data_IF_138503258642
#
_entry.id   IF_138503258642
#
_cell.length_a   1.000
_cell.length_b   1.000
_cell.length_c   1.000
_cell.angle_alpha   90.00
_cell.angle_beta   90.00
_cell.angle_gamma   90.00
#
_symmetry.space_group_name_H-M   'P 1'
#
loop_
_entity.id
_entity.type
_entity.pdbx_description
1 polymer ?
#
# COMPACT_ATOMS: atom_id res chain seq x y z
N UNK A 1 -65.10 51.90 35.49
CA UNK A 1 -65.13 50.75 35.29
C UNK A 1 -64.08 50.15 34.51
N UNK A 2 -64.03 51.11 33.47
CA UNK A 2 -63.19 50.93 32.11
C UNK A 2 -61.79 51.77 32.16
N UNK A 3 -61.48 51.94 32.73
CA UNK A 3 -59.94 52.63 32.73
C UNK A 3 -59.18 52.07 33.25
N UNK A 4 -59.08 51.32 34.14
CA UNK A 4 -58.36 50.46 34.69
C UNK A 4 -57.69 49.04 34.32
N UNK A 5 -58.57 48.53 33.71
CA UNK A 5 -58.42 46.98 32.85
C UNK A 5 -57.89 47.51 31.59
N UNK A 6 -57.78 48.80 31.07
CA UNK A 6 -56.91 49.41 29.77
C UNK A 6 -55.39 49.47 30.11
N UNK A 7 -55.11 49.60 31.27
CA UNK A 7 -54.19 50.01 31.34
C UNK A 7 -53.23 48.96 31.94
N UNK A 8 -54.00 47.76 32.60
CA UNK A 8 -53.26 46.37 32.80
C UNK A 8 -52.95 45.70 31.42
N UNK A 9 -53.65 45.80 31.06
CA UNK A 9 -53.38 44.82 29.18
C UNK A 9 -52.33 45.68 28.90
N UNK A 10 -52.04 47.06 28.57
CA UNK A 10 -50.92 47.67 28.41
C UNK A 10 -49.94 47.30 28.79
N UNK A 11 -49.83 47.10 29.88
CA UNK A 11 -48.42 46.48 30.96
C UNK A 11 -47.99 45.35 30.81
N UNK A 12 -48.82 44.33 30.41
CA UNK A 12 -48.69 43.19 30.21
C UNK A 12 -48.39 42.57 28.51
N UNK A 13 -48.47 43.52 27.82
CA UNK A 13 -48.27 43.40 26.19
C UNK A 13 -46.72 44.22 26.05
N UNK A 14 -46.28 44.61 26.98
CA UNK A 14 -44.79 45.77 27.15
C UNK A 14 -44.04 44.65 27.80
N UNK A 15 -44.23 43.74 28.76
CA UNK A 15 -43.74 42.80 29.28
C UNK A 15 -43.54 41.79 28.59
N UNK A 16 -44.48 41.35 27.44
CA UNK A 16 -44.02 40.18 27.13
C UNK A 16 -42.80 40.58 25.78
N UNK A 17 -43.13 41.80 25.25
CA UNK A 17 -42.53 42.08 24.04
C UNK A 17 -40.92 42.46 24.10
N UNK A 18 -40.77 42.82 25.59
CA UNK A 18 -38.88 42.97 26.06
C UNK A 18 -38.52 41.58 26.60
N UNK A 19 -39.16 40.62 26.56
CA UNK A 19 -38.63 39.31 26.92
C UNK A 19 -38.22 38.99 25.50
N UNK A 20 -39.07 39.04 24.43
CA UNK A 20 -39.31 38.64 23.10
C UNK A 20 -37.54 38.96 22.65
N UNK A 21 -37.37 39.88 22.85
CA UNK A 21 -36.02 40.91 22.13
C UNK A 21 -34.39 40.44 23.10
N UNK A 22 -34.46 39.68 23.77
CA UNK A 22 -33.59 39.04 24.94
C UNK A 22 -33.26 37.65 24.41
N UNK A 23 -33.44 37.18 23.37
CA UNK A 23 -33.46 35.81 22.99
C UNK A 23 -32.46 35.78 21.46
N UNK A 24 -32.02 36.92 21.27
CA UNK A 24 -30.95 37.28 20.00
C UNK A 24 -29.76 37.03 20.50
N UNK A 25 -29.45 36.47 20.03
CA UNK A 25 -27.89 36.21 19.98
C UNK A 25 -27.11 35.29 20.86
N UNK A 26 -27.34 34.48 21.88
CA UNK A 26 -25.99 33.36 22.18
C UNK A 26 -25.65 33.01 20.80
N UNK A 27 -24.52 34.02 20.32
CA UNK A 27 -23.67 33.59 19.37
C UNK A 27 -22.49 32.02 20.00
N UNK A 28 -23.01 30.84 19.51
CA UNK A 28 -21.98 29.98 20.18
C UNK A 28 -20.82 30.34 19.45
N UNK A 29 -19.87 30.39 20.70
CA UNK A 29 -18.51 30.73 20.40
C UNK A 29 -17.77 30.01 19.48
N UNK A 30 -17.75 30.59 18.25
CA UNK A 30 -16.78 29.77 17.12
C UNK A 30 -15.64 29.03 17.52
N UNK A 31 -15.86 27.65 17.77
CA UNK A 31 -14.70 26.96 17.67
C UNK A 31 -13.68 27.49 16.51
N UNK A 32 -12.43 27.56 17.15
CA UNK A 32 -11.32 28.00 16.29
C UNK A 32 -11.40 26.49 15.59
N UNK A 33 -11.39 26.64 14.38
CA UNK A 33 -11.10 25.55 13.42
C UNK A 33 -9.74 25.39 13.33
N UNK A 34 -9.33 24.13 14.28
CA UNK A 34 -7.94 23.78 14.09
C UNK A 34 -7.44 23.31 12.89
N UNK A 35 -6.18 24.12 12.36
CA UNK A 35 -6.02 23.52 11.32
C UNK A 35 -4.41 22.49 11.62
N UNK A 36 -4.54 21.49 11.14
CA UNK A 36 -4.01 20.26 10.98
C UNK A 36 -3.13 20.35 10.42
N UNK A 37 -1.44 20.33 9.92
CA UNK A 37 -0.88 19.95 9.24
C UNK A 37 -0.42 21.26 8.20
N UNK A 38 0.08 20.90 7.05
CA UNK A 38 0.51 22.02 6.24
C UNK A 38 0.50 21.45 4.76
N UNK A 39 0.66 21.95 3.73
CA UNK A 39 0.36 21.59 2.06
C UNK A 39 2.18 21.12 2.25
N UNK A 40 2.23 19.98 1.69
CA UNK A 40 4.09 19.26 1.47
C UNK A 40 3.53 19.53 0.03
N UNK A 41 4.96 19.70 -0.94
CA UNK A 41 5.64 19.54 -2.05
C UNK A 41 5.57 18.53 -2.54
N UNK A 42 5.02 18.35 -3.90
CA UNK A 42 5.76 17.09 -4.61
C UNK A 42 7.09 16.45 -4.21
N UNK A 43 8.07 17.18 -4.28
CA UNK A 43 9.31 17.09 -3.63
C UNK A 43 9.45 16.29 -3.08
N UNK A 44 8.84 16.61 -1.56
CA UNK A 44 8.63 16.20 -0.55
C UNK A 44 8.09 14.60 -0.44
N UNK A 45 7.21 14.62 -1.20
CA UNK A 45 6.80 13.03 -1.37
C UNK A 45 7.25 12.00 -2.30
N UNK A 46 8.02 12.67 -3.06
CA UNK A 46 8.62 11.84 -4.14
C UNK A 46 9.63 10.73 -3.36
N UNK A 47 10.58 10.78 -2.27
CA UNK A 47 11.10 9.78 -1.86
C UNK A 47 10.47 8.71 -0.87
N UNK A 48 8.58 8.85 -1.08
CA UNK A 48 7.70 8.27 -0.02
C UNK A 48 7.23 7.66 -1.32
N UNK A 49 6.71 8.28 -2.88
CA UNK A 49 5.80 7.82 -4.25
C UNK A 49 6.40 6.78 -4.48
N UNK A 50 6.98 5.72 -4.52
CA UNK A 50 8.07 4.07 -4.98
C UNK A 50 6.82 3.38 -5.05
N UNK A 51 5.50 3.70 -5.43
CA UNK A 51 4.97 2.91 -5.94
C UNK A 51 4.91 2.01 -7.28
N UNK A 52 4.73 1.12 -7.70
CA UNK A 52 4.55 0.06 -8.25
C UNK A 52 3.41 -0.67 -8.70
N UNK A 53 2.72 -0.27 -9.67
CA UNK A 53 1.52 -1.64 -10.15
C UNK A 53 1.79 -2.42 -10.83
N UNK A 54 1.68 -3.71 -10.17
CA UNK A 54 2.61 -4.66 -10.60
C UNK A 54 2.54 -5.68 -11.50
N UNK A 55 0.72 -5.10 -12.35
CA UNK A 55 -0.24 -5.94 -13.26
C UNK A 55 0.66 -5.85 -14.44
N UNK A 56 1.35 -4.12 -15.04
CA UNK A 56 2.15 -3.93 -15.78
C UNK A 56 3.11 -3.20 -15.95
N UNK A 57 3.86 -3.46 -14.23
CA UNK A 57 5.19 -2.00 -14.00
C UNK A 57 5.47 -1.07 -14.25
N UNK A 58 3.69 -0.33 -14.01
CA UNK A 58 4.19 1.12 -14.40
C UNK A 58 4.34 2.01 -12.57
N UNK A 59 5.57 2.67 -12.79
CA UNK A 59 6.35 3.20 -11.53
C UNK A 59 7.26 2.47 -11.90
N UNK A 60 8.00 1.33 -12.21
CA UNK A 60 9.46 0.87 -12.27
C UNK A 60 10.61 1.67 -12.23
N UNK A 61 11.38 2.02 -11.82
CA UNK A 61 12.16 2.91 -11.87
C UNK A 61 13.04 2.68 -13.41
N UNK A 62 13.76 3.44 -13.86
CA UNK A 62 14.87 3.18 -14.69
C UNK A 62 16.07 2.55 -13.97
N UNK A 63 16.55 1.48 -15.17
CA UNK A 63 17.27 0.26 -14.56
C UNK A 63 16.85 -1.30 -15.13
N UNK A 64 18.15 -1.70 -15.03
CA UNK A 64 18.80 -2.99 -15.52
C UNK A 64 19.23 -3.45 -14.78
N UNK A 65 19.40 -4.87 -14.70
CA UNK A 65 20.21 -6.19 -13.96
C UNK A 65 20.40 -7.21 -15.32
N UNK A 66 21.23 -8.32 -15.07
CA UNK A 66 21.40 -9.30 -15.40
C UNK A 66 21.38 -10.60 -14.25
N UNK A 67 21.02 -11.89 -14.90
CA UNK A 67 21.11 -13.13 -13.82
C UNK A 67 22.43 -13.21 -12.87
N UNK A 68 23.53 -12.66 -13.81
CA UNK A 68 24.53 -13.15 -13.81
C UNK A 68 25.20 -11.96 -12.58
N UNK A 69 24.69 -10.83 -12.87
CA UNK A 69 24.98 -9.66 -11.81
C UNK A 69 24.14 -9.65 -10.43
N UNK A 70 22.66 -10.39 -10.56
CA UNK A 70 22.05 -10.96 -9.85
C UNK A 70 22.65 -11.67 -8.68
N UNK A 71 23.24 -12.92 -9.21
CA UNK A 71 24.24 -13.60 -8.55
C UNK A 71 24.96 -12.99 -7.66
N UNK A 72 26.13 -12.33 -8.15
CA UNK A 72 26.87 -11.30 -7.26
C UNK A 72 26.08 -10.47 -6.00
N UNK A 73 25.42 -9.32 -6.52
CA UNK A 73 24.28 -9.07 -5.60
C UNK A 73 23.98 -9.96 -4.54
N UNK A 74 23.62 -11.14 -4.72
CA UNK A 74 22.67 -12.13 -4.10
C UNK A 74 23.89 -12.65 -3.15
N UNK A 75 25.15 -13.24 -3.49
CA UNK A 75 26.30 -13.43 -2.40
C UNK A 75 26.62 -12.56 -1.67
N UNK A 76 26.57 -11.26 -1.86
CA UNK A 76 26.94 -10.31 -1.18
C UNK A 76 25.57 -9.67 -0.23
N UNK A 77 24.49 -9.80 -0.38
CA UNK A 77 23.51 -9.25 0.38
C UNK A 77 22.86 -9.58 0.80
N UNK A 78 22.44 -10.92 0.46
CA UNK A 78 21.25 -11.78 0.54
C UNK A 78 21.81 -13.29 1.54
N UNK A 79 22.99 -13.80 0.81
CA UNK A 79 23.16 -14.94 1.22
C UNK A 79 23.63 -15.63 2.86
N UNK A 80 23.42 -14.50 3.51
CA UNK A 80 23.53 -14.58 4.92
C UNK A 80 22.57 -15.11 6.04
N UNK A 81 21.27 -14.43 5.24
CA UNK A 81 19.97 -14.67 5.48
C UNK A 81 19.46 -15.81 4.75
N UNK A 82 19.34 -15.61 3.70
CA UNK A 82 18.48 -16.71 2.74
C UNK A 82 19.20 -17.92 2.39
N UNK A 83 20.43 -18.21 2.45
CA UNK A 83 21.10 -19.46 2.24
C UNK A 83 21.70 -19.11 1.18
N UNK A 84 22.69 -20.45 0.70
CA UNK A 84 22.99 -20.87 -0.73
C UNK A 84 22.10 -20.77 -1.56
N UNK A 85 21.92 -19.95 -2.93
CA UNK A 85 21.34 -20.28 -4.32
C UNK A 85 19.14 -20.46 -3.51
N UNK A 86 19.48 -19.52 -2.42
CA UNK A 86 17.98 -19.54 -2.14
C UNK A 86 17.59 -20.20 -1.53
N UNK A 87 17.68 -21.35 -1.20
CA UNK A 87 17.71 -22.57 -0.70
C UNK A 87 17.03 -22.57 0.71
N UNK A 88 16.67 -21.82 1.46
CA UNK A 88 16.58 -21.20 2.34
C UNK A 88 18.21 -21.43 3.79
N UNK A 89 18.22 -20.41 4.57
CA UNK A 89 19.17 -20.56 5.92
C UNK A 89 18.48 -20.67 6.95
N UNK A 90 19.49 -19.85 8.05
CA UNK A 90 19.40 -20.42 9.09
C UNK A 90 17.92 -19.24 9.99
N UNK A 91 17.67 -18.03 9.45
CA UNK A 91 16.42 -17.32 9.81
C UNK A 91 15.56 -17.07 8.65
N UNK A 92 15.63 -17.87 7.43
CA UNK A 92 14.46 -17.49 6.57
C UNK A 92 14.50 -19.05 5.52
N UNK A 93 13.35 -18.87 5.50
CA UNK A 93 12.92 -20.96 4.34
C UNK A 93 13.26 -20.14 3.06
N UNK A 94 13.44 -21.57 2.12
CA UNK A 94 13.26 -21.44 0.83
C UNK A 94 12.54 -20.23 0.19
N UNK A 95 13.53 -19.49 -0.91
CA UNK A 95 13.03 -19.17 -1.82
C UNK A 95 12.48 -19.57 -3.60
N UNK A 96 12.84 -20.97 -3.45
CA UNK A 96 13.04 -21.82 -4.65
C UNK A 96 12.02 -22.97 -4.33
N UNK A 97 11.29 -23.36 -5.60
CA UNK A 97 10.47 -24.21 -5.54
C UNK A 97 9.03 -23.87 -5.51
N UNK A 98 8.79 -24.89 -5.09
CA UNK A 98 6.95 -25.13 -4.40
C UNK A 98 6.23 -24.56 -6.01
N UNK A 99 6.67 -24.73 -6.83
CA UNK A 99 5.88 -23.95 -8.30
C UNK A 99 4.26 -24.83 -8.16
N UNK A 100 3.30 -24.70 -8.56
CA UNK A 100 2.39 -25.45 -8.81
C UNK A 100 1.29 -26.47 -6.85
N UNK A 101 1.99 -25.55 -5.58
CA UNK A 101 1.28 -26.29 -4.68
C UNK A 101 1.16 -25.18 -4.47
N UNK A 102 0.95 -24.05 -4.63
CA UNK A 102 0.15 -22.80 -4.18
C UNK A 102 -1.09 -23.37 -3.42
N UNK A 103 -2.06 -24.30 -4.54
CA UNK A 103 -2.93 -24.31 -4.28
C UNK A 103 -3.66 -25.92 -3.42
N UNK A 104 -2.53 -26.62 -3.11
CA UNK A 104 -2.37 -27.42 -2.29
C UNK A 104 -2.30 -27.10 -0.38
N UNK A 105 -2.68 -28.47 -0.02
CA UNK A 105 -2.51 -28.72 1.39
C UNK A 105 -1.35 -28.32 2.22
N UNK A 106 -0.02 -28.66 1.81
CA UNK A 106 1.38 -28.81 1.59
C UNK A 106 1.93 -27.61 0.67
N UNK A 107 1.50 -26.67 1.03
CA UNK A 107 2.42 -25.26 0.18
C UNK A 107 3.69 -25.00 0.67
N UNK A 108 4.43 -24.70 -0.38
CA UNK A 108 6.13 -24.24 -0.17
C UNK A 108 5.64 -22.36 -0.63
N UNK A 109 5.57 -21.95 0.09
CA UNK A 109 5.25 -20.42 -0.84
C UNK A 109 6.83 -19.56 -1.00
N UNK A 110 7.31 -19.39 -1.76
CA UNK A 110 8.24 -18.80 -3.12
C UNK A 110 7.60 -17.78 -3.56
N UNK A 111 9.13 -16.46 -4.64
CA UNK A 111 8.15 -16.03 -5.21
C UNK A 111 7.84 -16.91 -6.50
N UNK A 112 8.60 -17.49 -6.67
CA UNK A 112 7.92 -18.44 -8.44
C UNK A 112 6.30 -19.29 -7.83
N UNK A 113 6.14 -19.31 -6.66
CA UNK A 113 4.88 -20.31 -6.59
C UNK A 113 3.62 -19.58 -5.93
N UNK A 114 3.94 -18.08 -5.42
CA UNK A 114 2.97 -17.75 -5.02
C UNK A 114 2.37 -16.48 -6.05
N UNK A 115 3.63 -15.64 -6.46
CA UNK A 115 3.61 -14.37 -6.99
C UNK A 115 2.86 -14.24 -8.35
N UNK A 116 1.51 -13.42 -8.51
CA UNK A 116 1.10 -13.34 -9.70
C UNK A 116 1.72 -13.00 -10.69
N UNK A 117 2.70 -11.48 -10.54
CA UNK A 117 3.39 -10.67 -11.35
C UNK A 117 5.10 -11.18 -10.89
N UNK A 118 5.65 -10.83 -11.41
CA UNK A 118 6.95 -10.76 -11.61
C UNK A 118 7.71 -9.29 -10.60
N UNK A 119 7.10 -7.76 -11.43
CA UNK A 119 7.23 -6.53 -10.40
C UNK A 119 6.99 -6.78 -8.86
N UNK A 120 6.22 -7.77 -8.11
CA UNK A 120 6.12 -8.56 -6.72
C UNK A 120 7.07 -8.40 -6.26
N UNK A 121 7.61 -9.10 -6.63
CA UNK A 121 9.28 -9.55 -6.41
C UNK A 121 9.94 -8.02 -6.29
N UNK A 122 9.90 -7.43 -7.21
CA UNK A 122 10.84 -5.91 -7.12
C UNK A 122 10.87 -5.18 -6.47
N UNK A 123 9.11 -4.78 -6.12
CA UNK A 123 8.74 -3.99 -5.03
C UNK A 123 8.73 -4.78 -3.22
N UNK A 124 9.04 -5.99 -3.38
CA UNK A 124 9.50 -6.42 -2.07
C UNK A 124 10.94 -6.16 -2.07
N UNK A 125 11.30 -6.77 -2.23
CA UNK A 125 13.20 -6.72 -2.52
C UNK A 125 13.44 -4.43 -2.57
N UNK A 126 12.70 -4.13 -2.86
CA UNK A 126 13.14 -2.74 -3.31
C UNK A 126 13.14 -1.82 -1.75
N UNK A 127 11.46 -2.51 -1.07
CA UNK A 127 11.36 -1.67 -0.06
C UNK A 127 11.59 -2.21 1.29
N UNK A 128 12.37 -3.55 1.50
CA UNK A 128 12.21 -4.46 2.61
C UNK A 128 13.52 -5.29 2.79
N UNK A 129 14.45 -4.92 1.76
CA UNK A 129 15.52 -5.86 1.62
C UNK A 129 16.37 -5.10 1.44
N UNK A 130 17.89 -5.47 1.65
CA UNK A 130 17.82 -6.33 3.01
C UNK A 130 17.69 -5.68 4.03
N UNK A 131 17.29 -6.55 4.90
CA UNK A 131 15.87 -6.09 6.48
C UNK A 131 16.46 -5.09 7.14
N UNK A 132 17.76 -4.97 7.46
CA UNK A 132 18.88 -4.73 7.88
C UNK A 132 19.07 -2.75 7.67
N UNK A 133 18.73 -3.26 6.10
CA UNK A 133 19.10 -1.61 5.25
C UNK A 133 18.04 -1.52 4.15
N UNK A 134 16.98 -1.34 4.97
CA UNK A 134 15.65 -1.03 3.73
C UNK A 134 16.14 0.11 2.49
N UNK A 135 15.89 -0.35 1.04
CA UNK A 135 15.74 1.12 0.54
C UNK A 135 17.24 1.48 0.36
N UNK A 136 18.23 0.69 0.32
CA UNK A 136 19.41 0.64 0.26
C UNK A 136 20.34 0.48 -0.72
N UNK A 137 19.31 -0.49 -2.13
CA UNK A 137 19.85 -1.07 -3.17
C UNK A 137 19.48 0.09 -4.51
N UNK A 138 20.47 0.03 -5.13
CA UNK A 138 19.87 0.71 -6.86
C UNK A 138 18.80 -0.09 -7.18
N UNK A 139 18.32 0.71 -8.05
CA UNK A 139 17.38 -0.35 -8.80
C UNK A 139 18.00 -1.10 -10.22
N UNK A 140 19.30 -0.72 -10.39
CA UNK A 140 19.90 -2.16 -11.21
C UNK A 140 20.23 -3.24 -10.03
N UNK A 141 20.68 -3.22 -8.94
CA UNK A 141 20.70 -4.34 -8.17
C UNK A 141 19.60 -5.06 -7.97
N UNK A 142 18.31 -4.29 -7.80
CA UNK A 142 17.18 -4.73 -7.75
C UNK A 142 16.59 -5.55 -8.98
N UNK A 143 16.75 -5.16 -9.68
CA UNK A 143 16.48 -5.94 -11.16
C UNK A 143 17.45 -7.39 -11.48
N UNK A 144 18.84 -7.07 -11.01
CA UNK A 144 19.61 -8.08 -11.06
C UNK A 144 19.26 -9.26 -9.94
N UNK A 145 18.56 -8.94 -8.85
CA UNK A 145 18.75 -10.04 -8.03
C UNK A 145 17.26 -10.75 -8.24
N UNK A 146 16.17 -9.78 -8.49
CA UNK A 146 15.24 -10.42 -9.28
C UNK A 146 14.92 -11.43 -10.38
N UNK A 147 16.37 -11.11 -11.56
CA UNK A 147 16.44 -11.84 -12.01
C UNK A 147 17.00 -13.19 -11.71
N UNK A 148 17.88 -13.40 -11.16
CA UNK A 148 18.83 -13.82 -10.23
C UNK A 148 17.77 -14.81 -9.65
N UNK A 149 16.71 -14.54 -8.72
CA UNK A 149 15.50 -15.24 -7.78
C UNK A 149 14.91 -16.07 -9.13
N UNK A 150 14.29 -15.58 -9.93
CA UNK A 150 13.38 -15.62 -11.20
C UNK A 150 13.72 -16.93 -12.12
N UNK A 151 15.34 -16.98 -11.84
CA UNK A 151 16.21 -18.33 -12.66
C UNK A 151 16.19 -19.08 -12.31
N UNK A 152 16.24 -19.29 -10.51
CA UNK A 152 16.67 -20.13 -9.56
C UNK A 152 15.48 -21.14 -9.69
N UNK A 153 14.25 -20.17 -10.19
CA UNK A 153 12.76 -20.65 -9.57
C UNK A 153 12.51 -21.21 -11.44
N UNK A 154 13.20 -21.26 -12.22
CA UNK A 154 12.96 -21.19 -13.56
C UNK A 154 12.42 -20.81 -14.88
N UNK A 155 11.92 -19.17 -14.15
CA UNK A 155 10.92 -18.40 -14.63
C UNK A 155 11.72 -17.71 -16.10
N UNK A 156 12.51 -17.58 -15.86
CA UNK A 156 13.93 -16.73 -16.84
C UNK A 156 14.88 -17.46 -17.38
N UNK A 157 15.86 -17.69 -18.43
CA UNK A 157 16.90 -18.14 -18.51
C UNK A 157 17.82 -17.21 -17.90
N UNK A 158 19.41 -18.45 -18.45
CA UNK A 158 20.56 -17.89 -17.43
C UNK A 158 21.07 -16.15 -17.66
N UNK A 159 21.28 -16.20 -19.02
CA UNK A 159 21.26 -14.94 -19.70
C UNK A 159 20.13 -14.11 -19.96
N UNK A 160 19.06 -14.47 -19.01
CA UNK A 160 18.51 -12.86 -18.82
C UNK A 160 19.08 -12.02 -18.15
N UNK A 161 18.23 -10.64 -18.99
CA UNK A 161 18.52 -9.13 -18.37
C UNK A 161 17.03 -8.61 -18.30
N UNK A 162 16.75 -8.03 -17.26
CA UNK A 162 15.61 -7.31 -16.91
C UNK A 162 15.53 -6.15 -16.47
N UNK A 163 14.10 -5.69 -16.92
CA UNK A 163 14.57 -3.75 -16.86
C UNK A 163 12.95 -3.51 -16.83
N UNK A 164 12.56 -2.40 -16.86
CA UNK A 164 11.18 -2.07 -16.48
C UNK A 164 10.52 -2.44 -17.31
N UNK A 165 10.76 -2.95 -18.87
CA UNK A 165 10.13 -3.13 -20.03
C UNK A 165 10.08 -4.55 -19.90
N UNK A 166 11.08 -5.33 -19.79
CA UNK A 166 10.81 -6.65 -19.56
C UNK A 166 10.05 -7.47 -18.11
N UNK A 167 10.66 -6.80 -17.08
CA UNK A 167 10.18 -7.48 -16.20
C UNK A 167 8.89 -8.02 -15.60
N UNK A 168 7.90 -6.96 -16.21
CA UNK A 168 6.10 -7.39 -16.48
C UNK A 168 5.91 -8.21 -17.18
N UNK A 169 6.55 -8.55 -18.38
CA UNK A 169 6.78 -9.73 -18.88
C UNK A 169 6.74 -11.12 -18.49
N UNK A 170 7.56 -11.54 -17.74
CA UNK A 170 7.36 -12.57 -16.93
C UNK A 170 6.55 -13.48 -16.63
N UNK A 171 6.61 -14.42 -17.71
CA UNK A 171 5.34 -15.58 -17.10
C UNK A 171 5.46 -16.28 -15.82
N UNK A 172 4.54 -15.32 -15.12
CA UNK A 172 4.75 -16.18 -13.80
C UNK A 172 3.19 -17.87 -13.32
N UNK A 173 3.68 -18.29 -12.89
CA UNK A 173 2.77 -19.53 -12.81
C UNK A 173 1.51 -19.36 -12.16
N UNK A 174 1.47 -18.48 -11.41
CA UNK A 174 0.61 -18.29 -10.53
C UNK A 174 -0.56 -17.02 -11.22
N UNK A 175 -0.10 -16.62 -12.48
CA UNK A 175 -0.95 -15.39 -12.71
C UNK A 175 -2.08 -15.29 -12.98
N UNK A 176 -2.63 -17.07 -13.32
CA UNK A 176 -4.12 -17.25 -13.53
C UNK A 176 -5.18 -17.74 -12.20
N UNK A 177 -4.55 -18.17 -11.20
CA UNK A 177 -4.91 -18.68 -9.92
C UNK A 177 -5.66 -17.36 -8.97
N UNK A 178 -5.64 -16.63 -9.19
CA UNK A 178 -6.25 -15.41 -8.04
C UNK A 178 -7.84 -15.70 -8.91
N UNK A 179 -9.07 -15.74 -8.36
CA UNK A 179 -10.33 -15.50 -8.01
C UNK A 179 -10.52 -14.35 -7.07
N UNK A 180 -11.48 -13.75 -8.08
CA UNK A 180 -12.45 -12.05 -7.23
C UNK A 180 -12.93 -12.85 -5.87
N UNK A 181 -12.88 -12.33 -4.76
CA UNK A 181 -13.25 -13.08 -3.13
C UNK A 181 -15.09 -12.83 -3.43
N UNK A 182 -16.09 -13.54 -3.70
CA UNK A 182 -17.53 -13.28 -3.68
C UNK A 182 -17.77 -13.30 -2.28
N UNK A 183 -17.22 -13.62 -0.98
CA UNK A 183 -18.01 -13.94 0.21
C UNK A 183 -19.19 -12.25 0.35
N UNK A 184 -19.84 -12.52 1.09
CA UNK A 184 -20.58 -11.26 1.03
C UNK A 184 -20.02 -9.73 1.86
N UNK A 185 -19.09 -10.37 2.51
CA UNK A 185 -18.46 -8.99 3.33
C UNK A 185 -17.57 -8.21 2.26
N UNK A 186 -17.11 -9.02 1.02
CA UNK A 186 -16.07 -7.90 0.36
C UNK A 186 -17.27 -7.28 -0.38
N UNK A 187 -18.31 -7.64 -0.46
CA UNK A 187 -19.23 -6.42 -1.37
C UNK A 187 -19.56 -5.54 -0.59
N UNK A 188 -19.43 -5.42 0.92
CA UNK A 188 -20.04 -4.10 1.67
C UNK A 188 -19.95 -2.62 1.04
N UNK A 189 -20.47 -1.74 0.75
CA UNK A 189 -20.16 -0.56 0.84
C UNK A 189 -19.71 0.16 1.97
N UNK A 190 -18.45 0.89 1.51
CA UNK A 190 -17.87 1.29 2.82
C UNK A 190 -18.74 2.23 3.64
N UNK A 191 -19.23 2.22 4.62
CA UNK A 191 -20.12 2.75 5.41
C UNK A 191 -19.47 3.98 5.93
N UNK A 192 -19.38 5.60 5.33
CA UNK A 192 -19.17 6.81 5.94
C UNK A 192 -20.28 7.63 6.30
N UNK A 193 -21.30 7.05 6.34
CA UNK A 193 -22.71 7.73 7.23
C UNK A 193 -23.34 7.12 7.59
N UNK A 194 -24.33 7.14 8.66
CA UNK A 194 -25.16 6.38 9.49
C UNK A 194 -25.34 5.14 9.37
N UNK A 195 -24.28 4.52 9.75
CA UNK A 195 -23.57 3.16 9.43
C UNK A 195 -24.44 2.23 10.89
N UNK A 196 -24.97 1.71 10.64
CA UNK A 196 -26.23 0.58 11.03
C UNK A 196 -25.61 -1.22 10.98
#
# INVERSE_FOLDING_TARGET
MRSRDALLSAVLVVGVAACATQMSSVRSPERPTASFGHPISEADVAGWNIDIRTTDGRGLPPGRGSVAQGKAVYEAKCIACHGPEAKGGAMYGTMVGGIGSFTTNTRVLTPGSMYPYAPILFDYVRRSMPMDRPLSMTADEVYAVSAYILNLNGLVPADAVLDQATLPKVQMPNRDNFVLDDRPDTRAVRCMRDCR
#
